data_IF_821869635068
#
_entry.id   IF_821869635068
#
_cell.length_a   1.000
_cell.length_b   1.000
_cell.length_c   1.000
_cell.angle_alpha   90.00
_cell.angle_beta   90.00
_cell.angle_gamma   90.00
#
_symmetry.space_group_name_H-M   'P 1'
#
loop_
_entity.id
_entity.type
_entity.pdbx_description
1 polymer ?
#
# COMPACT_ATOMS: atom_id res chain seq x y z
N UNK A 1 -5.66 6.64 13.97
CA UNK A 1 -4.45 6.25 14.65
C UNK A 1 -3.55 6.73 14.16
N UNK A 2 -2.38 6.92 15.11
CA UNK A 2 -0.88 7.06 15.01
C UNK A 2 0.04 5.99 14.60
N UNK A 3 0.72 6.15 13.42
CA UNK A 3 1.52 4.90 12.94
C UNK A 3 3.13 5.75 12.22
N UNK A 4 3.66 5.73 13.43
CA UNK A 4 5.11 6.67 12.96
C UNK A 4 5.70 6.70 14.61
N UNK A 5 7.53 6.65 13.80
CA UNK A 5 8.21 6.09 15.11
C UNK A 5 8.85 7.69 16.00
N UNK A 6 7.53 7.88 16.72
CA UNK A 6 7.41 9.13 17.44
C UNK A 6 8.10 8.81 18.38
N UNK A 7 8.75 7.42 19.09
CA UNK A 7 9.52 7.37 20.23
C UNK A 7 11.03 8.11 20.49
N UNK A 8 11.39 8.20 18.58
CA UNK A 8 12.66 8.57 18.55
C UNK A 8 12.30 10.08 18.80
N UNK A 9 11.53 10.69 19.00
CA UNK A 9 11.74 12.10 19.33
C UNK A 9 12.19 12.39 20.65
N UNK A 10 10.98 11.73 21.73
CA UNK A 10 11.83 11.41 23.19
C UNK A 10 13.09 11.03 23.55
N UNK A 11 13.28 9.98 22.96
CA UNK A 11 14.59 9.15 22.94
C UNK A 11 16.03 10.31 22.56
N UNK A 12 16.10 10.80 21.36
CA UNK A 12 16.99 11.58 20.54
C UNK A 12 16.88 13.12 21.34
N UNK A 13 15.67 13.67 21.19
CA UNK A 13 15.41 15.24 22.36
C UNK A 13 14.87 15.70 23.05
N UNK A 14 13.92 14.28 23.88
CA UNK A 14 13.49 14.52 25.05
C UNK A 14 12.42 15.47 24.78
N UNK A 15 11.51 15.19 23.32
CA UNK A 15 10.46 15.35 23.18
C UNK A 15 9.45 14.52 23.10
N UNK A 16 8.46 14.53 23.89
CA UNK A 16 6.98 13.73 24.32
C UNK A 16 6.07 14.39 23.46
N UNK A 17 5.60 13.46 22.45
CA UNK A 17 4.28 14.32 21.73
C UNK A 17 3.07 13.41 22.47
N UNK A 18 1.85 14.49 23.15
CA UNK A 18 0.72 14.04 23.13
C UNK A 18 -0.30 13.68 22.15
N UNK A 19 -0.36 11.95 22.27
CA UNK A 19 -0.62 11.16 21.53
C UNK A 19 -2.80 10.86 22.26
N UNK A 20 -2.68 11.39 23.33
CA UNK A 20 -3.74 11.21 24.17
C UNK A 20 -5.34 10.88 23.51
N UNK A 21 -5.33 11.97 22.22
CA UNK A 21 -6.30 11.59 21.16
C UNK A 21 -6.90 10.87 20.25
N UNK A 22 -5.41 9.59 19.95
CA UNK A 22 -5.25 8.55 19.00
C UNK A 22 -5.59 7.23 19.62
N UNK A 23 -6.86 6.65 19.42
CA UNK A 23 -7.09 5.58 19.94
C UNK A 23 -6.47 4.09 19.43
N UNK A 24 -5.19 4.38 18.47
CA UNK A 24 -4.46 3.49 18.27
C UNK A 24 -3.16 4.52 18.26
N UNK A 25 -1.37 4.10 18.83
CA UNK A 25 -0.39 4.21 18.70
C UNK A 25 0.38 3.33 18.83
N UNK A 26 0.72 3.41 17.59
CA UNK A 26 1.99 2.17 16.92
C UNK A 26 3.12 2.81 16.25
N UNK A 27 4.23 1.67 16.10
CA UNK A 27 5.42 2.34 15.51
C UNK A 27 6.11 1.44 14.34
N UNK A 28 6.15 2.42 13.21
CA UNK A 28 6.85 1.95 12.09
C UNK A 28 8.69 1.60 12.42
N UNK A 29 8.96 1.25 13.29
CA UNK A 29 10.45 0.76 13.37
C UNK A 29 10.23 -0.65 13.11
N UNK A 30 11.44 -1.05 12.55
CA UNK A 30 11.88 -2.35 12.62
C UNK A 30 11.66 -3.42 13.52
N UNK A 31 11.95 -2.49 14.65
CA UNK A 31 12.35 -3.37 16.10
C UNK A 31 11.31 -3.45 16.60
N UNK A 32 10.36 -2.64 16.06
CA UNK A 32 9.04 -2.49 16.88
C UNK A 32 7.97 -3.50 16.70
N UNK A 33 7.65 -4.73 17.82
CA UNK A 33 7.05 -5.99 17.72
C UNK A 33 5.42 -5.74 18.69
N UNK A 34 4.82 -6.76 18.82
CA UNK A 34 3.51 -6.78 18.90
C UNK A 34 2.87 -5.03 19.59
N UNK A 35 2.86 -4.26 18.04
CA UNK A 35 2.01 -3.37 17.84
C UNK A 35 0.73 -3.54 17.51
N UNK A 36 -0.29 -2.40 17.20
CA UNK A 36 -2.15 -2.37 17.29
C UNK A 36 -1.87 -2.49 15.92
N UNK A 37 -0.68 -1.56 15.19
CA UNK A 37 -1.18 -1.56 13.44
C UNK A 37 0.64 -2.18 13.53
N UNK A 38 -0.10 -3.02 12.39
CA UNK A 38 2.09 -3.96 11.84
C UNK A 38 1.89 -3.46 10.25
N UNK A 39 2.99 -2.67 10.13
CA UNK A 39 3.37 -2.66 8.81
C UNK A 39 4.40 -3.66 8.19
N UNK A 40 4.28 -4.53 7.64
CA UNK A 40 5.24 -5.41 6.85
C UNK A 40 5.93 -4.85 5.64
N UNK A 41 6.69 -3.87 5.67
CA UNK A 41 7.80 -3.79 4.54
C UNK A 41 8.64 -4.66 3.78
N UNK A 42 8.86 -5.19 2.70
CA UNK A 42 9.80 -5.58 1.68
C UNK A 42 10.65 -6.34 2.47
N UNK A 43 11.32 -5.92 3.29
CA UNK A 43 12.83 -6.30 4.02
C UNK A 43 11.78 -7.04 5.28
N UNK A 44 10.68 -7.17 5.68
CA UNK A 44 9.78 -7.56 7.06
C UNK A 44 9.12 -8.64 6.55
N UNK A 45 8.75 -9.24 5.31
CA UNK A 45 7.79 -10.31 5.16
C UNK A 45 8.34 -11.51 4.02
N UNK A 46 9.10 -12.58 4.33
CA UNK A 46 9.67 -13.45 3.80
C UNK A 46 10.63 -13.02 2.57
N UNK A 47 10.45 -13.50 1.47
CA UNK A 47 10.84 -13.05 0.43
C UNK A 47 10.13 -12.09 -0.43
N UNK A 48 10.34 -11.20 -0.91
CA UNK A 48 9.83 -9.85 -1.91
C UNK A 48 10.70 -9.74 -3.06
N UNK A 49 10.70 -10.24 -4.10
CA UNK A 49 11.24 -10.11 -4.96
C UNK A 49 11.21 -8.84 -5.82
N UNK A 50 12.23 -7.71 -6.15
CA UNK A 50 12.18 -6.35 -6.75
C UNK A 50 13.69 -5.87 -7.00
N UNK A 51 13.26 -5.02 -7.78
CA UNK A 51 14.93 -3.81 -8.25
C UNK A 51 14.80 -2.57 -8.13
N UNK A 52 15.85 -2.49 -7.32
CA UNK A 52 16.35 -1.48 -6.19
C UNK A 52 16.21 -0.35 -7.76
N UNK A 53 15.61 1.06 -7.61
CA UNK A 53 15.21 1.57 -8.43
C UNK A 53 16.58 2.70 -8.80
N UNK A 54 17.00 2.89 -7.63
CA UNK A 54 18.41 3.50 -7.80
C UNK A 54 20.08 2.96 -8.27
N UNK A 55 20.26 1.29 -7.94
CA UNK A 55 20.80 0.68 -8.06
C UNK A 55 21.23 -0.39 -9.34
N UNK A 56 20.12 -0.59 -9.60
CA UNK A 56 19.46 -1.46 -10.56
C UNK A 56 19.87 -2.84 -9.99
N UNK A 57 20.40 -3.06 -9.07
CA UNK A 57 20.14 -4.58 -8.18
C UNK A 57 19.24 -5.35 -8.35
N UNK A 58 18.99 -6.72 -8.73
CA UNK A 58 17.78 -7.37 -8.20
C UNK A 58 18.14 -7.79 -7.11
N UNK A 59 17.15 -7.60 -6.28
CA UNK A 59 16.95 -8.12 -4.96
C UNK A 59 15.86 -9.49 -5.25
N UNK A 60 16.28 -10.94 -4.31
CA UNK A 60 15.44 -12.19 -4.84
C UNK A 60 15.15 -12.79 -6.37
N UNK A 61 15.65 -12.55 -7.61
CA UNK A 61 15.71 -12.59 -8.57
C UNK A 61 14.88 -11.72 -9.39
N UNK A 62 14.19 -10.80 -8.42
CA UNK A 62 13.72 -9.14 -9.10
C UNK A 62 12.34 -9.46 -9.73
N UNK A 63 11.81 -11.12 -9.65
CA UNK A 63 10.49 -11.25 -9.98
C UNK A 63 9.51 -11.85 -9.15
N UNK A 64 8.66 -11.76 -9.98
CA UNK A 64 7.54 -13.10 -8.73
C UNK A 64 7.48 -14.92 -9.63
N UNK A 65 7.54 -14.59 -10.67
CA UNK A 65 7.97 -15.93 -11.16
C UNK A 65 9.13 -16.37 -10.94
N UNK A 66 9.93 -15.92 -10.03
CA UNK A 66 11.59 -16.51 -10.11
C UNK A 66 11.80 -17.14 -8.72
N UNK A 67 10.24 -16.61 -7.49
CA UNK A 67 10.95 -16.92 -6.57
C UNK A 67 10.81 -18.29 -5.54
N UNK A 68 11.17 -18.70 -4.77
CA UNK A 68 11.29 -20.07 -4.34
C UNK A 68 9.67 -20.11 -2.82
N UNK A 69 8.23 -19.99 -4.02
CA UNK A 69 7.00 -19.87 -2.68
C UNK A 69 7.11 -20.37 -1.05
N UNK A 70 8.04 -21.86 -1.17
CA UNK A 70 8.05 -22.93 -0.22
C UNK A 70 8.80 -21.51 0.57
N UNK A 71 10.12 -21.14 0.48
CA UNK A 71 10.65 -20.68 1.28
C UNK A 71 10.52 -19.13 1.44
N UNK A 72 9.77 -18.74 1.20
CA UNK A 72 8.89 -17.40 1.10
C UNK A 72 8.18 -17.82 2.53
N UNK A 73 7.49 -18.88 1.83
CA UNK A 73 6.23 -19.13 3.33
C UNK A 73 6.80 -19.32 4.41
N UNK A 74 8.15 -20.15 4.22
CA UNK A 74 8.53 -20.70 5.87
C UNK A 74 9.27 -19.05 6.81
N UNK A 75 9.92 -18.05 5.34
CA UNK A 75 9.80 -16.96 6.13
C UNK A 75 8.96 -16.06 6.93
N UNK A 76 7.96 -15.68 5.83
CA UNK A 76 6.93 -15.13 5.96
C UNK A 76 6.13 -15.73 7.08
N UNK A 77 6.35 -16.52 7.75
CA UNK A 77 5.50 -17.35 8.98
C UNK A 77 6.40 -16.74 10.06
N UNK A 78 7.37 -17.25 9.97
CA UNK A 78 8.70 -16.15 11.33
C UNK A 78 8.44 -15.21 11.26
N UNK A 79 8.36 -13.89 10.16
CA UNK A 79 7.73 -12.73 10.81
C UNK A 79 6.80 -12.15 10.78
N UNK A 80 5.87 -12.93 10.96
CA UNK A 80 4.21 -13.23 11.39
C UNK A 80 4.39 -12.98 13.05
N UNK A 81 5.27 -14.44 13.10
CA UNK A 81 5.55 -14.74 14.33
C UNK A 81 6.40 -13.69 15.49
N UNK A 82 7.10 -13.14 14.97
CA UNK A 82 8.10 -11.97 15.52
C UNK A 82 7.57 -11.09 15.30
N UNK A 83 6.66 -10.11 14.40
CA UNK A 83 6.47 -8.67 14.69
C UNK A 83 5.03 -8.64 15.29
N UNK A 84 4.05 -10.07 15.55
CA UNK A 84 2.66 -10.24 15.63
C UNK A 84 3.07 -11.79 16.86
N UNK A 85 3.23 -11.79 17.82
CA UNK A 85 3.49 -12.44 18.99
C UNK A 85 2.33 -13.32 19.28
N UNK A 86 1.17 -12.40 19.61
CA UNK A 86 0.25 -12.71 20.08
C UNK A 86 -1.05 -12.29 19.25
N UNK A 87 -2.37 -13.22 19.16
CA UNK A 87 -3.18 -12.94 17.90
C UNK A 87 -4.31 -12.54 18.78
N UNK A 88 -3.76 -10.79 18.72
CA UNK A 88 -4.75 -9.74 19.20
C UNK A 88 -5.63 -8.95 18.08
N UNK A 89 -6.95 -8.94 18.29
CA UNK A 89 -7.52 -7.43 17.22
C UNK A 89 -6.36 -6.38 17.01
N UNK A 90 -6.21 -6.01 15.55
CA UNK A 90 -5.14 -5.16 15.41
C UNK A 90 -5.12 -5.02 13.79
N UNK A 91 -4.87 -3.95 13.45
CA UNK A 91 -4.32 -4.06 11.63
C UNK A 91 -2.59 -4.54 11.06
N UNK A 92 -3.30 -5.33 10.66
CA UNK A 92 -2.06 -6.11 9.67
C UNK A 92 -1.77 -5.85 8.36
N UNK A 93 -0.54 -4.83 7.60
CA UNK A 93 -0.56 -4.11 6.40
C UNK A 93 0.84 -4.58 5.58
N UNK A 94 0.36 -5.53 4.47
CA UNK A 94 1.41 -5.47 3.98
C UNK A 94 1.71 -4.26 2.64
N UNK A 95 2.92 -3.72 2.74
CA UNK A 95 3.36 -2.18 1.79
C UNK A 95 4.51 -3.33 1.10
N UNK A 96 4.42 -3.57 0.13
CA UNK A 96 4.69 -3.66 -1.51
C UNK A 96 4.20 -2.78 -2.39
N UNK A 97 4.97 -1.82 -2.84
CA UNK A 97 4.84 -0.91 -3.23
C UNK A 97 6.26 -1.48 -4.67
N UNK A 98 7.32 -2.16 -4.74
CA UNK A 98 7.78 -2.39 -5.85
C UNK A 98 7.14 -2.68 -7.39
N UNK A 99 6.59 -3.33 -7.42
CA UNK A 99 5.85 -4.14 -8.46
C UNK A 99 4.06 -3.71 -8.06
N UNK A 100 3.06 -4.30 -9.32
CA UNK A 100 1.65 -4.08 -9.23
C UNK A 100 1.37 -5.44 -9.59
N UNK A 101 0.08 -6.42 -9.09
CA UNK A 101 0.10 -7.45 -9.42
C UNK A 101 -0.98 -7.19 -11.00
N UNK A 102 -1.32 -6.43 -11.48
CA UNK A 102 -1.62 -6.06 -12.93
C UNK A 102 -0.47 -5.70 -13.77
N UNK A 103 -0.25 -6.46 -15.10
CA UNK A 103 0.53 -5.82 -16.00
C UNK A 103 0.64 -4.57 -16.33
N UNK A 104 -0.62 -3.62 -16.51
CA UNK A 104 -1.07 -2.84 -16.96
C UNK A 104 -0.62 -1.60 -16.47
N UNK A 105 -0.30 -2.13 -15.00
CA UNK A 105 0.15 -0.71 -14.04
C UNK A 105 1.39 -0.91 -13.82
N UNK A 106 2.12 -1.39 -14.55
CA UNK A 106 3.53 -1.21 -13.97
C UNK A 106 4.14 -0.51 -15.36
N UNK A 107 4.09 0.58 -15.02
CA UNK A 107 4.22 1.92 -16.09
C UNK A 107 5.31 2.87 -15.40
N UNK A 108 5.82 3.47 -15.85
CA UNK A 108 7.09 4.70 -15.02
C UNK A 108 8.25 3.78 -15.25
N UNK A 109 8.74 4.25 -13.65
CA UNK A 109 9.92 3.42 -13.11
C UNK A 109 9.46 2.04 -12.97
N UNK A 110 8.42 1.43 -12.91
CA UNK A 110 8.03 -0.24 -12.86
C UNK A 110 7.85 -0.94 -14.11
N UNK A 111 8.27 0.02 -15.40
CA UNK A 111 8.28 -0.80 -16.27
C UNK A 111 9.49 -1.68 -16.76
N UNK A 112 10.61 -1.61 -15.79
CA UNK A 112 11.29 -2.99 -15.96
C UNK A 112 10.86 -4.40 -15.63
N UNK A 113 10.05 -4.34 -13.99
CA UNK A 113 9.36 -5.18 -14.52
C UNK A 113 8.76 -6.37 -15.16
N UNK A 114 8.22 -5.17 -16.79
CA UNK A 114 7.57 -5.64 -17.61
C UNK A 114 8.72 -6.38 -18.66
N UNK A 115 9.77 -5.60 -19.39
CA UNK A 115 10.76 -5.76 -19.90
C UNK A 115 11.81 -7.00 -19.18
N UNK A 116 12.32 -6.92 -17.92
CA UNK A 116 12.68 -8.40 -17.38
C UNK A 116 11.88 -9.38 -17.36
N UNK A 117 10.71 -9.03 -17.51
CA UNK A 117 9.39 -10.33 -17.26
C UNK A 117 9.93 -11.36 -19.12
N UNK A 118 9.69 -10.10 -20.25
CA UNK A 118 10.07 -10.49 -21.48
C UNK A 118 11.32 -11.31 -22.00
N UNK A 119 12.47 -10.63 -21.30
CA UNK A 119 13.71 -10.93 -21.67
C UNK A 119 13.94 -12.07 -21.00
N UNK A 120 13.17 -12.50 -19.84
CA UNK A 120 13.34 -13.80 -19.54
C UNK A 120 12.95 -14.70 -20.09
N UNK A 121 11.73 -14.52 -21.54
CA UNK A 121 11.09 -15.73 -21.57
C UNK A 121 11.94 -15.87 -23.08
N UNK A 122 12.12 -14.84 -23.58
CA UNK A 122 13.54 -14.86 -25.03
C UNK A 122 14.73 -15.36 -24.52
N UNK A 123 14.98 -15.40 -23.40
CA UNK A 123 16.07 -16.08 -23.23
C UNK A 123 16.15 -17.86 -23.02
N UNK A 124 14.33 -18.22 -22.71
CA UNK A 124 13.90 -19.45 -22.70
C UNK A 124 14.02 -20.05 -23.89
N UNK A 125 13.56 -19.26 -24.83
CA UNK A 125 12.69 -19.13 -26.72
C UNK A 125 13.09 -18.31 -27.23
N UNK A 126 14.83 -18.79 -27.80
CA UNK A 126 15.52 -17.89 -28.96
C UNK A 126 14.54 -17.26 -30.36
N UNK A 127 13.94 -18.32 -30.31
CA UNK A 127 13.53 -18.14 -31.12
C UNK A 127 11.96 -17.13 -31.81
N UNK A 128 11.25 -16.97 -30.52
CA UNK A 128 10.65 -16.62 -30.09
C UNK A 128 10.30 -15.36 -30.54
N UNK A 129 9.32 -14.57 -30.91
CA UNK A 129 9.26 -13.32 -31.31
C UNK A 129 8.82 -12.62 -30.50
N UNK A 130 8.54 -11.15 -30.63
CA UNK A 130 9.09 -9.63 -29.52
C UNK A 130 7.65 -10.10 -28.90
N UNK A 131 6.87 -9.70 -29.90
CA UNK A 131 5.14 -9.61 -29.14
C UNK A 131 4.37 -11.08 -29.00
N UNK A 132 5.13 -12.27 -28.81
CA UNK A 132 4.99 -14.37 -28.42
C UNK A 132 5.21 -13.94 -26.99
N UNK A 133 6.82 -13.20 -26.97
CA UNK A 133 7.81 -13.10 -25.71
C UNK A 133 6.43 -12.69 -24.56
N UNK A 134 5.97 -11.16 -25.24
CA UNK A 134 5.03 -10.37 -24.54
C UNK A 134 3.91 -10.55 -23.90
N UNK A 135 3.25 -11.47 -24.49
CA UNK A 135 1.95 -11.91 -24.50
C UNK A 135 1.52 -13.12 -22.83
N UNK A 136 3.54 -13.64 -23.41
CA UNK A 136 3.65 -14.85 -22.06
C UNK A 136 4.01 -14.34 -21.06
N UNK A 137 5.00 -13.25 -21.30
CA UNK A 137 5.29 -12.68 -19.95
C UNK A 137 4.65 -11.90 -18.91
N UNK A 138 3.82 -11.23 -19.66
CA UNK A 138 2.02 -10.97 -19.23
C UNK A 138 1.38 -12.00 -18.43
N UNK A 139 1.33 -12.91 -19.02
CA UNK A 139 0.60 -13.97 -18.46
C UNK A 139 1.03 -14.85 -17.25
N UNK A 140 2.85 -14.67 -17.10
CA UNK A 140 3.29 -15.74 -16.03
C UNK A 140 3.48 -14.89 -14.97
N UNK A 141 3.66 -13.57 -15.61
CA UNK A 141 3.91 -12.12 -14.40
C UNK A 141 2.65 -12.57 -13.73
N UNK A 142 1.56 -12.10 -14.26
CA UNK A 142 0.46 -12.21 -13.51
C UNK A 142 -0.41 -12.98 -12.35
N UNK A 143 -0.07 -14.22 -13.46
CA UNK A 143 -0.20 -15.34 -12.68
C UNK A 143 0.84 -15.46 -11.46
N UNK A 144 1.91 -15.23 -11.25
CA UNK A 144 3.05 -15.34 -10.17
C UNK A 144 2.52 -14.24 -9.03
N UNK A 145 2.46 -13.20 -9.43
CA UNK A 145 2.03 -11.83 -8.67
C UNK A 145 0.85 -12.04 -7.97
N UNK A 146 -0.39 -12.77 -8.28
CA UNK A 146 -1.56 -12.89 -7.87
C UNK A 146 -0.90 -14.22 -7.02
N UNK A 147 -0.18 -15.59 -6.93
CA UNK A 147 0.07 -16.29 -6.13
C UNK A 147 1.16 -15.51 -4.74
N UNK A 148 1.91 -14.61 -5.22
CA UNK A 148 2.45 -14.31 -4.12
C UNK A 148 1.03 -13.27 -2.81
N UNK A 149 0.36 -12.49 -4.13
CA UNK A 149 -0.19 -11.92 -3.16
C UNK A 149 -1.87 -12.80 -2.23
N UNK A 150 -2.21 -13.79 -3.23
CA UNK A 150 -2.83 -14.45 -2.96
C UNK A 150 -2.58 -15.68 -0.96
N UNK A 151 -1.02 -15.77 -1.25
CA UNK A 151 -0.72 -16.86 -0.39
C UNK A 151 0.03 -15.79 0.87
N UNK A 152 0.31 -15.17 0.72
CA UNK A 152 1.19 -14.02 1.96
C UNK A 152 -0.16 -13.54 2.51
N UNK A 153 -1.40 -12.90 2.34
CA UNK A 153 -2.22 -12.41 2.86
C UNK A 153 -2.78 -14.05 4.09
N UNK A 154 -2.80 -15.32 3.06
CA UNK A 154 -3.97 -16.32 3.57
C UNK A 154 -3.35 -16.88 4.77
N UNK A 155 -1.31 -16.76 4.42
CA UNK A 155 -0.76 -16.88 5.47
C UNK A 155 -0.99 -16.02 6.95
N UNK A 156 -0.76 -14.64 6.43
CA UNK A 156 -1.37 -13.84 7.75
C UNK A 156 -2.74 -14.37 8.65
N UNK A 157 -3.82 -14.56 7.36
CA UNK A 157 -5.32 -14.56 8.18
C UNK A 157 -5.09 -15.69 9.30
N UNK A 158 -4.26 -16.86 8.66
CA UNK A 158 -3.97 -18.29 9.34
C UNK A 158 -3.36 -18.38 10.39
N UNK A 159 -2.45 -17.50 10.92
CA UNK A 159 -2.15 -17.60 11.57
C UNK A 159 -2.50 -16.32 12.62
N UNK A 160 -2.81 -15.31 12.09
CA UNK A 160 -3.72 -14.08 12.87
C UNK A 160 -4.98 -13.63 12.42
N UNK A 161 -6.28 -14.29 12.86
CA UNK A 161 -7.20 -14.22 12.34
C UNK A 161 -7.83 -13.19 13.36
N UNK A 162 -7.13 -12.96 14.11
CA UNK A 162 -8.11 -11.36 14.85
C UNK A 162 -7.46 -10.19 13.90
N UNK A 163 -6.24 -10.17 13.22
CA UNK A 163 -5.97 -9.25 12.60
C UNK A 163 -6.55 -8.71 11.39
N UNK A 164 -6.54 -7.58 10.82
CA UNK A 164 -7.76 -6.85 9.40
C UNK A 164 -6.30 -6.96 8.39
N UNK A 165 -6.31 -7.89 7.72
CA UNK A 165 -5.07 -8.04 6.64
C UNK A 165 -5.76 -7.27 6.03
N UNK A 166 -4.62 -6.68 5.10
CA UNK A 166 -4.68 -5.99 3.82
C UNK A 166 -3.39 -5.54 3.05
N UNK A 167 -3.32 -5.07 1.63
CA UNK A 167 -2.47 -4.40 1.01
C UNK A 167 -2.51 -3.29 0.91
N UNK A 168 -1.43 -2.53 1.59
CA UNK A 168 -1.32 -0.78 1.08
C UNK A 168 -1.38 -0.49 0.24
N UNK A 169 -1.75 0.62 -0.15
CA UNK A 169 -2.18 1.45 -1.24
C UNK A 169 -3.80 0.92 -2.20
N UNK A 170 -3.86 -0.48 -1.98
CA UNK A 170 -4.82 -0.91 -2.46
C UNK A 170 -6.78 -0.67 -1.72
N UNK A 171 -7.82 -0.33 -2.37
CA UNK A 171 -7.29 0.21 -4.19
C UNK A 171 -6.84 1.14 -4.51
N UNK A 172 -6.49 2.17 -5.50
CA UNK A 172 -5.75 2.87 -5.91
C UNK A 172 -7.15 3.47 -6.89
N UNK A 173 -7.30 4.63 -7.23
CA UNK A 173 -8.04 5.22 -8.20
C UNK A 173 -7.59 6.01 -9.09
N UNK A 174 -6.30 6.23 -9.38
CA UNK A 174 -5.25 6.61 -10.56
C UNK A 174 -5.87 7.82 -10.59
N UNK A 175 -6.56 8.45 -9.69
CA UNK A 175 -7.34 10.08 -9.94
C UNK A 175 -6.02 10.99 -9.87
N UNK A 176 -5.10 11.27 -10.65
CA UNK A 176 -3.86 11.81 -10.40
C UNK A 176 -3.86 13.12 -11.77
N UNK A 177 -5.24 13.33 -12.95
CA UNK A 177 -5.22 13.95 -13.60
C UNK A 177 -5.04 15.46 -12.83
N UNK A 178 -5.31 15.68 -11.87
CA UNK A 178 -5.23 17.00 -11.18
C UNK A 178 -3.48 17.92 -11.65
N UNK A 179 -2.60 17.28 -12.31
CA UNK A 179 -1.65 17.38 -13.03
C UNK A 179 -1.31 18.29 -13.96
N UNK A 180 -2.58 17.60 -14.51
CA UNK A 180 -3.08 17.97 -16.20
C UNK A 180 -3.69 19.45 -16.06
N UNK A 181 -4.91 19.08 -15.32
CA UNK A 181 -6.09 20.13 -15.18
C UNK A 181 -6.53 20.41 -13.71
N UNK A 182 -5.95 21.33 -13.14
CA UNK A 182 -6.97 21.29 -11.65
C UNK A 182 -8.10 22.16 -11.64
N UNK A 183 -8.22 22.84 -12.40
CA UNK A 183 -9.41 23.63 -12.87
C UNK A 183 -10.71 23.00 -12.75
N UNK A 184 -10.64 21.89 -13.93
CA UNK A 184 -11.76 20.89 -13.97
C UNK A 184 -11.83 19.92 -13.51
N UNK A 185 -10.61 19.69 -12.56
CA UNK A 185 -10.47 18.29 -11.78
C UNK A 185 -11.52 17.43 -11.31
N UNK A 186 -12.04 16.63 -11.79
CA UNK A 186 -13.59 16.02 -10.81
C UNK A 186 -13.25 15.29 -9.46
N UNK A 187 -11.76 14.54 -9.70
CA UNK A 187 -11.59 13.92 -8.16
C UNK A 187 -11.78 12.44 -9.28
N UNK A 188 -12.91 11.99 -9.84
CA UNK A 188 -13.41 11.00 -10.37
C UNK A 188 -12.17 9.66 -10.91
N UNK A 189 -12.42 8.99 -10.24
CA UNK A 189 -11.31 7.80 -10.96
C UNK A 189 -11.88 7.33 -12.17
N UNK A 190 -10.59 7.44 -13.26
CA UNK A 190 -10.96 6.90 -14.71
C UNK A 190 -11.93 5.61 -14.58
N UNK A 191 -12.55 5.29 -15.33
CA UNK A 191 -13.34 3.98 -15.30
C UNK A 191 -12.77 2.88 -15.93
N UNK A 192 -11.80 2.98 -16.81
CA UNK A 192 -10.39 1.93 -16.74
C UNK A 192 -9.93 1.40 -15.51
N UNK A 193 -10.12 2.29 -14.63
CA UNK A 193 -9.22 2.07 -13.28
C UNK A 193 -10.26 1.19 -12.15
N UNK A 194 -11.48 1.63 -12.62
CA UNK A 194 -12.49 1.07 -11.62
C UNK A 194 -12.77 -0.51 -12.34
N UNK A 195 -12.83 -0.91 -13.58
CA UNK A 195 -12.74 -2.11 -13.94
C UNK A 195 -11.28 -2.96 -13.72
N UNK A 196 -10.14 -2.05 -13.87
CA UNK A 196 -9.43 -2.74 -13.33
C UNK A 196 -9.12 -2.98 -12.16
N UNK A 197 -10.03 -2.27 -10.98
CA UNK A 197 -10.08 -2.86 -9.70
C UNK A 197 -10.87 -4.10 -9.84
N UNK A 198 -12.32 -3.84 -10.50
CA UNK A 198 -13.14 -5.39 -10.77
C UNK A 198 -12.24 -6.54 -11.00
N UNK A 199 -11.28 -7.10 -11.35
CA UNK A 199 -10.33 -7.68 -12.31
C UNK A 199 -9.56 -8.30 -11.18
N UNK A 200 -9.70 -7.38 -9.69
CA UNK A 200 -8.93 -7.60 -8.43
C UNK A 200 -9.58 -8.36 -7.21
N UNK A 201 -10.75 -8.94 -8.31
CA UNK A 201 -12.28 -9.26 -7.23
C UNK A 201 -11.46 -10.85 -5.90
N UNK A 202 -10.38 -11.25 -6.64
CA UNK A 202 -9.45 -12.08 -6.06
C UNK A 202 -9.00 -11.59 -4.55
N UNK A 203 -8.35 -10.47 -4.97
CA UNK A 203 -7.60 -9.88 -3.56
C UNK A 203 -8.59 -9.19 -2.45
N UNK A 204 -10.02 -8.58 -2.98
CA UNK A 204 -10.97 -8.06 -2.04
C UNK A 204 -11.51 -9.36 -1.40
N UNK A 205 -11.69 -10.32 -2.35
CA UNK A 205 -12.34 -11.93 -1.23
C UNK A 205 -11.21 -12.04 -0.28
N UNK A 206 -10.42 -11.95 -0.22
CA UNK A 206 -9.14 -12.54 0.53
C UNK A 206 -8.96 -11.33 1.27
N UNK A 207 -8.95 -9.90 1.24
CA UNK A 207 -8.99 -8.89 2.29
C UNK A 207 -10.07 -8.86 3.45
N UNK A 208 -9.34 -8.65 4.66
CA UNK A 208 -10.59 -8.37 5.74
C UNK A 208 -10.49 -6.92 6.35
N UNK A 209 -9.62 -6.26 5.68
CA UNK A 209 -9.37 -4.69 5.30
C UNK A 209 -8.65 -4.16 4.26
N UNK A 210 -9.07 -2.52 3.67
CA UNK A 210 -8.56 -2.42 2.93
C UNK A 210 -8.02 -0.66 3.28
N UNK A 211 -6.74 -0.66 2.40
CA UNK A 211 -5.76 0.61 2.74
C UNK A 211 -5.62 1.55 2.14
N UNK A 212 -6.49 2.16 1.31
CA UNK A 212 -6.26 3.47 0.18
C UNK A 212 -5.06 4.50 0.79
N UNK A 213 -4.18 4.56 0.15
CA UNK A 213 -3.86 6.06 0.34
C UNK A 213 -4.47 7.24 -0.33
N UNK A 214 -4.63 8.22 0.95
CA UNK A 214 -5.15 9.59 0.82
C UNK A 214 -4.46 10.59 0.64
N UNK A 215 -3.35 10.85 0.21
CA UNK A 215 -2.13 11.51 0.95
C UNK A 215 -2.31 12.37 -0.82
N UNK A 216 -2.27 13.32 -0.04
CA UNK A 216 -2.29 14.78 -0.37
C UNK A 216 -0.86 15.63 -1.17
N UNK A 217 -0.87 15.87 -2.15
CA UNK A 217 0.45 16.82 -2.78
C UNK A 217 0.00 18.06 -2.94
N UNK A 218 1.50 19.15 -2.36
CA UNK A 218 1.39 20.41 -2.18
C UNK A 218 0.67 21.50 -3.21
N UNK A 219 0.34 20.94 -4.62
CA UNK A 219 -0.40 21.68 -5.82
C UNK A 219 -2.28 20.98 -5.37
N UNK A 220 -2.14 20.52 -4.40
CA UNK A 220 -3.26 20.46 -3.99
C UNK A 220 -4.04 21.09 -2.19
N UNK A 221 -2.95 22.13 -2.05
CA UNK A 221 -3.02 22.36 -0.89
C UNK A 221 -3.85 23.72 -0.68
N UNK A 222 -4.69 23.83 0.30
CA UNK A 222 -6.29 24.52 0.51
C UNK A 222 -7.05 24.60 -0.51
N UNK A 223 -7.25 23.42 -1.81
CA UNK A 223 -8.07 23.26 -2.61
C UNK A 223 -9.17 22.89 -2.27
N UNK A 224 -10.28 22.78 -2.87
CA UNK A 224 -11.53 22.62 -3.06
C UNK A 224 -11.26 20.80 -3.81
N UNK A 225 -10.42 20.47 -4.85
CA UNK A 225 -9.63 19.62 -5.02
C UNK A 225 -9.08 18.27 -4.45
N UNK A 226 -8.62 18.78 -3.28
CA UNK A 226 -7.96 18.17 -2.36
C UNK A 226 -9.54 16.96 -1.52
N UNK A 227 -10.77 17.82 -1.62
CA UNK A 227 -11.44 17.13 -1.36
C UNK A 227 -12.05 16.03 -1.87
N UNK A 228 -12.74 16.78 -3.19
CA UNK A 228 -13.14 15.90 -4.40
C UNK A 228 -11.55 14.34 -4.74
N UNK A 229 -10.58 14.68 -4.43
CA UNK A 229 -9.31 13.28 -4.51
C UNK A 229 -9.50 12.47 -3.52
N UNK A 230 -9.60 12.82 -2.26
CA UNK A 230 -9.90 11.83 -1.49
C UNK A 230 -11.24 11.29 -1.20
N UNK A 231 -12.31 11.93 -1.77
CA UNK A 231 -13.56 11.82 -1.38
C UNK A 231 -13.43 10.79 -2.56
N UNK A 232 -13.46 10.51 -3.84
CA UNK A 232 -13.21 9.40 -5.11
C UNK A 232 -12.60 8.15 -4.63
N UNK A 233 -11.27 8.77 -4.14
CA UNK A 233 -10.59 7.34 -3.40
C UNK A 233 -11.40 6.56 -2.21
N UNK A 234 -12.10 6.77 -1.36
CA UNK A 234 -12.81 7.17 -0.58
C UNK A 234 -13.94 5.72 -0.50
N UNK A 235 -14.47 6.86 -1.50
CA UNK A 235 -15.88 5.68 -2.64
C UNK A 235 -15.19 4.77 -3.41
N UNK A 236 -14.43 4.81 -3.91
CA UNK A 236 -14.21 3.50 -4.88
C UNK A 236 -13.87 2.61 -3.72
N UNK A 237 -13.08 2.43 -2.85
CA UNK A 237 -12.70 1.13 -2.01
C UNK A 237 -13.78 1.31 -0.79
N UNK A 238 -15.22 2.10 -1.09
CA UNK A 238 -16.57 1.32 -0.87
C UNK A 238 -16.88 0.53 -1.79
N UNK A 239 -16.82 1.16 -2.92
CA UNK A 239 -16.83 0.37 -4.05
C UNK A 239 -16.80 -1.42 -3.90
N UNK A 240 -15.35 -1.63 -3.84
CA UNK A 240 -14.46 -3.02 -4.04
C UNK A 240 -14.71 -3.23 -2.70
N UNK A 241 -14.98 -2.95 -1.44
CA UNK A 241 -15.08 -3.45 -0.51
C UNK A 241 -16.94 -4.62 -0.68
N UNK A 242 -17.80 -4.08 -1.53
CA UNK A 242 -18.88 -5.12 -1.58
C UNK A 242 -18.69 -5.86 -2.65
N UNK A 243 -17.70 -5.91 -3.83
CA UNK A 243 -18.23 -6.59 -4.84
C UNK A 243 -17.99 -8.43 -4.27
N UNK A 244 -17.12 -8.54 -3.30
CA UNK A 244 -16.84 -10.02 -2.70
C UNK A 244 -18.51 -10.20 -2.38
N UNK A 245 -19.64 -9.81 -2.47
CA UNK A 245 -21.42 -10.08 -1.77
C UNK A 245 -21.20 -10.69 -0.22
N UNK A 246 -20.10 -10.81 0.57
CA UNK A 246 -20.21 -11.26 1.63
C UNK A 246 -21.43 -11.40 2.88
N UNK A 247 -22.32 -9.73 2.36
CA UNK A 247 -23.43 -9.48 3.07
C UNK A 247 -22.57 -8.66 4.06
N UNK A 248 -21.73 -8.15 4.39
CA UNK A 248 -20.97 -6.97 5.19
C UNK A 248 -19.93 -6.27 3.86
N UNK A 249 -19.74 -4.95 4.09
CA UNK A 249 -18.41 -4.34 3.51
C UNK A 249 -17.39 -4.28 4.13
N UNK A 250 -16.10 -4.55 3.38
CA UNK A 250 -14.53 -4.91 4.04
C UNK A 250 -14.54 -3.60 4.32
N UNK A 251 -13.84 -3.58 5.86
CA UNK A 251 -13.82 -2.07 6.47
C UNK A 251 -12.47 -1.17 5.88
N UNK A 252 -12.47 0.55 5.57
CA UNK A 252 -11.39 1.18 4.73
C UNK A 252 -10.74 1.63 6.15
N UNK A 253 -9.89 1.50 5.96
CA UNK A 253 -8.53 2.26 7.04
C UNK A 253 -7.88 3.18 6.32
N UNK A 254 -8.47 4.32 5.88
CA UNK A 254 -7.79 5.32 4.64
C UNK A 254 -6.19 5.98 5.48
N UNK A 255 -5.02 5.74 4.65
CA UNK A 255 -3.75 6.40 4.92
C UNK A 255 -3.80 7.66 4.47
N UNK A 256 -3.13 8.31 5.59
CA UNK A 256 -2.68 10.23 5.64
C UNK A 256 -1.45 10.01 5.95
N UNK A 257 -0.54 10.96 5.38
CA UNK A 257 0.54 12.00 5.63
C UNK A 257 0.11 12.82 6.73
N UNK A 258 0.97 13.49 7.78
CA UNK A 258 0.24 14.78 7.98
C UNK A 258 1.62 16.06 7.85
N UNK A 259 1.86 15.61 6.46
CA UNK A 259 2.63 16.43 5.40
C UNK A 259 2.43 16.19 4.54
N UNK A 260 2.28 16.85 3.68
CA UNK A 260 2.17 17.16 2.08
C UNK A 260 3.17 15.47 1.08
N UNK A 261 2.97 14.81 0.45
CA UNK A 261 3.72 13.86 -0.34
C UNK A 261 4.81 13.88 -0.83
N UNK A 262 5.00 15.48 -1.39
CA UNK A 262 6.14 15.94 -2.17
C UNK A 262 6.49 17.56 -1.08
N UNK A 263 6.21 17.33 0.04
CA UNK A 263 6.50 18.35 1.18
C UNK A 263 7.29 17.95 2.14
N UNK A 264 8.40 17.15 2.82
CA UNK A 264 8.58 16.35 3.54
C UNK A 264 8.62 17.54 5.18
N UNK A 265 8.66 18.78 5.38
CA UNK A 265 8.21 19.67 6.03
C UNK A 265 7.29 20.29 5.98
N UNK A 266 6.33 20.62 4.96
CA UNK A 266 4.64 21.20 4.79
C UNK A 266 3.51 20.06 5.59
N UNK A 267 3.98 20.76 6.64
CA UNK A 267 2.07 19.96 7.32
C UNK A 267 0.98 20.78 6.48
N UNK A 268 -0.01 19.63 6.29
CA UNK A 268 -1.63 19.69 6.17
C UNK A 268 -1.81 20.81 6.99
N UNK A 269 -2.85 21.85 6.21
CA UNK A 269 -3.53 22.66 6.46
C UNK A 269 -4.52 22.14 7.52
N UNK A 270 -5.29 23.11 8.52
CA UNK A 270 -6.56 22.87 8.83
C UNK A 270 -7.30 22.47 8.06
N UNK A 271 -7.50 23.07 7.06
CA UNK A 271 -8.49 22.72 5.70
C UNK A 271 -8.42 21.22 5.29
N UNK A 272 -7.20 21.21 4.88
CA UNK A 272 -6.91 20.02 4.11
C UNK A 272 -7.28 18.17 5.61
N UNK A 273 -6.55 18.57 6.43
CA UNK A 273 -7.02 17.81 7.57
C UNK A 273 -8.52 17.78 7.79
N UNK A 274 -9.22 18.32 6.97
CA UNK A 274 -10.65 18.29 7.28
C UNK A 274 -10.92 17.73 5.47
N UNK A 275 -10.39 18.31 4.33
CA UNK A 275 -10.32 17.49 3.61
C UNK A 275 -9.95 16.19 3.52
N UNK A 276 -9.06 15.89 4.11
CA UNK A 276 -8.91 14.63 4.66
C UNK A 276 -9.02 13.42 5.19
N UNK A 277 -9.32 13.47 6.41
CA UNK A 277 -9.75 12.84 7.53
C UNK A 277 -11.53 12.92 8.22
N UNK A 278 -11.83 14.40 7.62
CA UNK A 278 -12.86 14.41 7.63
C UNK A 278 -13.51 14.20 6.74
N UNK A 279 -13.60 14.26 5.30
CA UNK A 279 -14.00 13.59 4.11
C UNK A 279 -13.82 11.94 4.57
N UNK A 280 -13.08 11.27 4.34
CA UNK A 280 -12.99 10.26 4.99
C UNK A 280 -14.06 9.35 5.65
N UNK A 281 -14.23 10.00 6.90
CA UNK A 281 -15.17 9.94 8.23
C UNK A 281 -16.54 10.04 7.55
N UNK A 282 -16.61 11.30 6.97
CA UNK A 282 -18.31 11.34 6.11
C UNK A 282 -18.63 10.67 5.37
N UNK A 283 -17.15 9.73 4.39
CA UNK A 283 -17.89 8.81 3.63
C UNK A 283 -17.83 7.47 4.16
N UNK A 284 -18.06 7.31 5.97
CA UNK A 284 -18.01 5.57 6.49
C UNK A 284 -16.60 5.11 6.42
N UNK A 285 -15.74 5.85 6.02
CA UNK A 285 -14.44 5.03 6.65
C UNK A 285 -14.53 4.52 7.91
N UNK A 286 -13.64 3.16 8.14
CA UNK A 286 -13.67 2.57 9.60
C UNK A 286 -12.53 3.27 10.02
N UNK A 287 -11.52 3.85 9.83
CA UNK A 287 -10.44 4.96 10.51
C UNK A 287 -9.64 5.29 9.42
N UNK A 288 -8.75 6.09 10.10
CA UNK A 288 -7.29 6.52 9.89
C UNK A 288 -6.14 6.09 10.07
N UNK A 289 -5.50 5.55 9.91
CA UNK A 289 -4.08 5.96 9.56
C UNK A 289 -3.02 6.85 9.21
N UNK A 290 -2.37 7.84 10.07
CA UNK A 290 -2.10 8.68 10.41
C UNK A 290 -0.09 8.29 9.98
N UNK A 291 0.49 8.32 9.23
CA UNK A 291 1.63 7.28 9.05
C UNK A 291 2.63 8.11 8.47
N UNK A 292 3.60 7.82 9.02
CA UNK A 292 5.38 8.51 9.80
C UNK A 292 6.30 7.75 9.25
N UNK A 293 7.37 7.94 8.39
CA UNK A 293 8.58 7.22 7.93
C UNK A 293 9.53 8.18 8.86
N UNK A 294 11.12 7.77 9.00
CA UNK A 294 11.66 8.16 9.78
C UNK A 294 11.95 9.62 9.49
N UNK A 295 11.70 9.98 8.90
CA UNK A 295 12.24 11.93 8.63
C UNK A 295 11.09 12.71 9.32
N UNK A 296 10.28 12.16 9.57
CA UNK A 296 9.24 12.96 10.74
C UNK A 296 10.22 13.12 11.91
N UNK A 297 11.30 12.31 12.70
CA UNK A 297 11.63 12.00 13.62
C UNK A 297 13.54 12.04 13.72
N UNK A 298 13.53 12.69 12.44
CA UNK A 298 15.28 12.88 12.32
C UNK A 298 16.04 13.99 13.03
N UNK A 299 15.33 14.87 12.90
CA UNK A 299 15.63 16.32 13.63
C UNK A 299 14.66 17.18 14.82
N UNK A 300 15.41 17.98 15.25
CA UNK A 300 14.45 18.92 16.38
C UNK A 300 14.01 20.20 15.84
N UNK A 301 14.39 20.77 14.86
CA UNK A 301 14.60 21.79 14.11
C UNK A 301 12.71 21.67 14.22
N UNK A 302 11.89 23.17 14.36
CA UNK A 302 10.96 23.33 14.67
C UNK A 302 10.27 24.18 13.91
#
# INVERSE_FOLDING_TARGET
MWNAPTELCESKFGISLDLTYMQLVSSTLKTATNQSITIFYTDRFGIFPYMDEDTGVAHSEGLPQLINFKEHGELAEDDIIFYIPADQPGLAILDFEEWRPQWARNWGSKDIYREMSIEMIMQKHLSMSYDKAEDVAKRVFEAAAKKYFLKSIKLGKTLRPKRLWGYYLYPDCYNYDYHQNMKDYSGQCPEIEKERNDELLWLWQESTALYPSIYLELVQKNTHQAALYVRHRIQESMRVSMLPNKGYSIPIYAYIRIVYKDGDEDYLSKLDLVRTIGEAAALGAAGVVSWGDMKVTESKVA
#
